data_IF_267183721539
#
_entry.id   IF_267183721539
#
_cell.length_a   1.000
_cell.length_b   1.000
_cell.length_c   1.000
_cell.angle_alpha   90.00
_cell.angle_beta   90.00
_cell.angle_gamma   90.00
#
_symmetry.space_group_name_H-M   'P 1'
#
loop_
_entity.id
_entity.type
_entity.pdbx_description
1 polymer ?
#
# COMPACT_ATOMS: atom_id res chain seq x y z
N UNK A 1 49.91 68.98 18.56
CA UNK A 1 49.81 67.60 18.32
C UNK A 1 48.43 66.71 19.20
N UNK A 2 47.96 66.73 18.03
CA UNK A 2 46.45 65.41 17.98
C UNK A 2 46.76 64.25 17.62
N UNK A 3 46.20 63.58 18.70
CA UNK A 3 46.44 61.78 18.16
C UNK A 3 45.39 61.52 18.02
N UNK A 4 44.64 60.82 16.78
CA UNK A 4 43.53 60.66 16.35
C UNK A 4 44.11 58.72 16.70
N UNK A 5 43.03 58.42 17.69
CA UNK A 5 42.61 56.95 17.80
C UNK A 5 41.62 56.46 16.88
N UNK A 6 42.04 55.31 15.61
CA UNK A 6 41.23 54.74 15.04
C UNK A 6 40.89 53.43 15.30
N UNK A 7 39.80 53.34 15.98
CA UNK A 7 39.23 52.43 16.62
C UNK A 7 38.69 51.55 15.09
N UNK A 8 39.21 50.20 14.91
CA UNK A 8 38.85 49.33 14.26
C UNK A 8 37.81 48.25 14.85
N UNK A 9 36.95 48.60 14.50
CA UNK A 9 35.31 47.51 14.81
C UNK A 9 35.59 46.41 13.98
N UNK A 10 35.87 45.39 14.33
CA UNK A 10 35.78 44.05 13.56
C UNK A 10 34.57 43.22 13.53
N UNK A 11 33.58 43.65 12.72
CA UNK A 11 32.53 42.99 12.68
C UNK A 11 32.61 41.71 12.47
N UNK A 12 32.46 40.71 13.36
CA UNK A 12 32.54 38.96 12.72
C UNK A 12 31.07 38.90 12.47
N UNK A 13 31.04 38.84 11.28
CA UNK A 13 29.74 37.83 10.62
C UNK A 13 29.54 36.78 11.11
N UNK A 14 28.85 36.15 12.06
CA UNK A 14 28.55 35.12 12.15
C UNK A 14 27.57 34.46 11.37
N UNK A 15 28.21 33.95 10.02
CA UNK A 15 27.21 33.15 9.43
C UNK A 15 26.64 31.78 9.92
N UNK A 16 25.45 31.78 10.75
CA UNK A 16 24.91 30.71 10.72
C UNK A 16 24.77 29.92 9.74
N UNK A 17 25.80 29.09 9.31
CA UNK A 17 24.86 27.88 8.51
C UNK A 17 24.16 27.48 9.15
N UNK A 18 22.94 28.11 8.32
CA UNK A 18 21.02 26.83 8.67
C UNK A 18 21.36 25.81 7.62
N UNK A 19 22.18 24.70 8.68
CA UNK A 19 21.70 23.14 8.16
C UNK A 19 20.24 22.82 8.06
N UNK A 20 19.80 23.24 7.10
CA UNK A 20 18.22 22.72 6.51
C UNK A 20 18.02 21.61 7.26
N UNK A 21 17.18 21.07 7.84
CA UNK A 21 17.45 20.28 8.88
C UNK A 21 16.48 18.59 7.91
N UNK A 22 17.38 17.80 7.72
CA UNK A 22 17.06 17.28 6.29
C UNK A 22 15.57 16.71 6.42
N UNK A 23 15.15 16.69 5.65
CA UNK A 23 13.47 16.14 5.89
C UNK A 23 13.09 14.64 6.61
N UNK A 24 12.14 14.35 7.51
CA UNK A 24 12.34 13.59 8.20
C UNK A 24 11.77 12.28 7.45
N UNK A 25 11.32 12.17 6.56
CA UNK A 25 10.42 11.02 5.63
C UNK A 25 11.65 10.99 4.83
N UNK A 26 13.05 11.49 5.18
CA UNK A 26 14.30 10.66 3.69
C UNK A 26 15.07 9.43 4.47
N UNK A 27 14.86 8.65 4.17
CA UNK A 27 15.82 7.06 4.58
C UNK A 27 14.79 5.81 4.44
N UNK A 28 15.84 4.82 4.60
CA UNK A 28 15.52 3.61 4.61
C UNK A 28 14.17 3.34 5.59
N UNK A 29 12.65 2.29 5.26
CA UNK A 29 12.12 2.33 5.94
C UNK A 29 11.63 0.72 6.17
N UNK A 30 11.61 0.25 7.14
CA UNK A 30 11.04 -1.56 7.13
C UNK A 30 9.53 -1.60 8.18
N UNK A 31 9.13 -2.50 7.31
CA UNK A 31 7.58 -2.59 7.73
C UNK A 31 7.99 -3.36 9.18
N UNK A 32 7.17 -2.99 10.08
CA UNK A 32 6.50 -3.06 11.11
C UNK A 32 5.33 -4.30 11.31
N UNK A 33 5.61 -5.36 11.35
CA UNK A 33 4.33 -6.31 11.11
C UNK A 33 3.49 -6.16 12.58
N UNK A 34 4.48 -5.73 13.47
CA UNK A 34 3.95 -5.85 15.02
C UNK A 34 3.04 -4.94 15.26
N UNK A 35 3.24 -3.60 14.93
CA UNK A 35 2.52 -2.45 15.15
C UNK A 35 1.91 -2.42 14.09
N UNK A 36 1.95 -3.10 13.19
CA UNK A 36 0.66 -2.44 11.98
C UNK A 36 -0.34 -3.09 11.90
N UNK A 37 -1.37 -2.83 11.23
CA UNK A 37 -2.89 -3.09 11.71
C UNK A 37 -3.43 -3.60 10.67
N UNK A 38 -3.55 -4.54 9.34
CA UNK A 38 -4.31 -4.49 8.29
C UNK A 38 -5.66 -5.32 8.22
N UNK A 39 -6.44 -4.96 9.35
CA UNK A 39 -7.53 -5.77 9.64
C UNK A 39 -8.80 -4.62 9.67
N UNK A 40 -10.07 -5.36 9.07
CA UNK A 40 -11.20 -4.44 9.10
C UNK A 40 -11.58 -4.37 7.76
N UNK A 41 -10.69 -5.01 7.00
CA UNK A 41 -11.53 -4.97 5.62
C UNK A 41 -12.73 -5.17 5.23
N UNK A 42 -13.73 -4.66 4.31
CA UNK A 42 -14.53 -5.78 4.35
C UNK A 42 -14.67 -6.17 2.52
N UNK A 43 -15.19 -7.40 2.13
CA UNK A 43 -15.16 -8.34 1.03
C UNK A 43 -16.17 -8.54 0.87
N UNK A 44 -17.26 -8.17 0.16
CA UNK A 44 -18.67 -8.73 -0.18
C UNK A 44 -18.61 -9.61 -1.43
N UNK A 45 -19.27 -11.01 -1.08
CA UNK A 45 -19.45 -12.27 -2.59
C UNK A 45 -20.48 -12.51 -2.57
N UNK A 46 -20.68 -12.19 -3.86
CA UNK A 46 -22.07 -12.16 -4.47
C UNK A 46 -22.50 -13.69 -5.33
N UNK A 47 -22.69 -14.81 -4.64
CA UNK A 47 -22.81 -15.87 -5.63
C UNK A 47 -23.87 -15.56 -6.98
N UNK A 48 -23.95 -15.86 -7.74
CA UNK A 48 -24.71 -15.36 -9.26
C UNK A 48 -25.00 -16.71 -9.76
N UNK A 49 -24.42 -18.20 -9.73
CA UNK A 49 -25.13 -19.29 -9.56
C UNK A 49 -23.96 -19.96 -10.86
N UNK A 50 -23.92 -20.82 -11.80
CA UNK A 50 -22.87 -21.30 -12.17
C UNK A 50 -21.49 -21.25 -12.35
N UNK A 51 -21.17 -20.82 -11.06
CA UNK A 51 -20.17 -20.57 -10.90
C UNK A 51 -19.27 -19.16 -10.83
N UNK A 52 -20.26 -18.18 -10.72
CA UNK A 52 -20.59 -17.19 -11.13
C UNK A 52 -20.16 -16.10 -10.01
N UNK A 53 -19.35 -15.03 -9.89
CA UNK A 53 -19.14 -14.90 -8.30
C UNK A 53 -18.84 -13.53 -8.67
N UNK A 54 -19.49 -12.03 -7.71
CA UNK A 54 -19.30 -11.09 -7.75
C UNK A 54 -18.85 -10.29 -6.41
N UNK A 55 -17.62 -10.11 -6.93
CA UNK A 55 -16.88 -9.52 -5.87
C UNK A 55 -16.87 -7.85 -5.20
N UNK A 56 -17.11 -7.21 -4.57
CA UNK A 56 -17.23 -6.03 -4.11
C UNK A 56 -15.86 -5.81 -3.04
N UNK A 57 -14.89 -4.85 -3.10
CA UNK A 57 -13.70 -4.31 -1.98
C UNK A 57 -14.06 -2.77 -2.08
N UNK A 58 -14.25 -2.24 -1.01
CA UNK A 58 -14.67 -0.49 -1.72
C UNK A 58 -15.39 -0.32 -2.05
N UNK A 59 -14.91 0.67 -3.43
CA UNK A 59 -15.57 0.77 -4.76
C UNK A 59 -14.93 0.37 -5.67
N UNK A 60 -14.50 -1.17 -5.86
CA UNK A 60 -14.01 -2.19 -6.57
C UNK A 60 -14.86 -3.17 -6.65
N UNK A 61 -15.26 -3.25 -7.81
CA UNK A 61 -16.34 -4.32 -8.30
C UNK A 61 -16.19 -5.02 -9.38
N UNK A 62 -15.86 -6.54 -8.84
CA UNK A 62 -15.37 -7.62 -10.21
C UNK A 62 -15.99 -8.65 -10.20
N UNK A 63 -16.49 -9.42 -11.40
CA UNK A 63 -17.26 -10.57 -11.78
C UNK A 63 -16.11 -11.60 -12.18
N UNK A 64 -16.29 -12.92 -11.55
CA UNK A 64 -15.24 -13.80 -11.84
C UNK A 64 -16.17 -15.27 -12.40
N UNK A 65 -16.03 -16.00 -13.03
CA UNK A 65 -16.80 -17.19 -13.13
C UNK A 65 -15.24 -18.04 -12.40
N UNK A 66 -15.57 -18.92 -11.85
CA UNK A 66 -14.68 -20.12 -11.18
C UNK A 66 -14.52 -21.32 -12.08
N UNK A 67 -13.64 -21.01 -13.16
CA UNK A 67 -14.05 -22.33 -14.30
C UNK A 67 -12.51 -22.35 -14.68
N UNK A 68 -11.58 -21.75 -13.58
CA UNK A 68 -9.88 -21.61 -13.88
C UNK A 68 -9.10 -20.89 -15.01
N UNK A 69 -10.05 -20.11 -15.85
CA UNK A 69 -9.78 -19.19 -17.03
C UNK A 69 -9.72 -18.29 -16.64
N UNK A 70 -8.28 -17.86 -17.03
CA UNK A 70 -7.89 -16.28 -17.11
C UNK A 70 -8.80 -15.25 -17.33
N UNK A 71 -8.83 -14.21 -16.56
CA UNK A 71 -10.08 -13.56 -16.62
C UNK A 71 -9.49 -12.13 -15.89
N UNK A 72 -9.37 -10.94 -16.94
CA UNK A 72 -9.26 -9.97 -16.98
C UNK A 72 -9.95 -8.54 -15.65
N UNK A 73 -9.16 -8.09 -14.91
CA UNK A 73 -9.38 -7.13 -13.68
C UNK A 73 -9.29 -5.84 -14.13
N UNK A 74 -9.61 -4.40 -13.48
CA UNK A 74 -9.29 -3.24 -14.29
C UNK A 74 -8.00 -2.69 -13.70
N UNK A 75 -7.23 -3.53 -12.97
CA UNK A 75 -5.87 -3.36 -12.65
C UNK A 75 -4.80 -3.68 -14.02
N UNK A 76 -5.36 -4.16 -14.41
CA UNK A 76 -4.60 -4.66 -15.87
C UNK A 76 -3.83 -6.44 -16.06
N UNK A 77 -4.30 -7.14 -14.56
CA UNK A 77 -4.38 -8.27 -14.32
C UNK A 77 -5.39 -9.11 -14.81
N UNK A 78 -4.78 -10.51 -15.02
CA UNK A 78 -5.75 -11.70 -14.93
C UNK A 78 -5.57 -12.23 -13.84
N UNK A 79 -6.99 -12.80 -13.67
CA UNK A 79 -7.38 -13.71 -11.93
C UNK A 79 -7.89 -14.93 -12.75
N UNK A 80 -7.29 -16.23 -12.16
CA UNK A 80 -8.24 -17.52 -12.34
C UNK A 80 -8.38 -18.20 -11.39
N UNK A 81 -10.09 -18.52 -11.04
CA UNK A 81 -10.20 -18.99 -10.02
C UNK A 81 -10.45 -20.81 -9.85
N UNK A 82 -9.69 -21.73 -9.56
CA UNK A 82 -10.22 -22.99 -9.91
C UNK A 82 -10.76 -23.31 -8.69
N UNK A 83 -12.20 -24.17 -8.60
CA UNK A 83 -12.98 -25.08 -7.78
C UNK A 83 -11.80 -26.16 -7.19
N UNK A 84 -11.56 -26.82 -6.52
CA UNK A 84 -10.72 -28.00 -5.88
C UNK A 84 -11.90 -28.63 -5.36
N UNK A 85 -12.66 -28.06 -4.68
CA UNK A 85 -13.37 -28.63 -3.67
C UNK A 85 -14.98 -27.87 -3.36
N UNK A 86 -16.15 -28.19 -2.61
CA UNK A 86 -16.87 -27.22 -2.09
C UNK A 86 -16.37 -26.28 -1.13
N UNK A 87 -14.89 -26.16 -0.35
CA UNK A 87 -14.19 -25.77 0.35
C UNK A 87 -13.23 -24.76 0.25
N UNK A 88 -12.95 -25.47 -0.91
CA UNK A 88 -11.43 -24.92 -1.14
C UNK A 88 -10.88 -24.53 -2.81
N UNK A 89 -10.81 -23.38 -3.08
CA UNK A 89 -10.45 -22.61 -4.38
C UNK A 89 -8.71 -22.48 -4.91
N UNK A 90 -8.45 -22.55 -5.74
CA UNK A 90 -7.50 -21.84 -5.76
C UNK A 90 -7.25 -20.81 -6.59
N UNK A 91 -6.30 -19.76 -6.71
CA UNK A 91 -6.44 -18.40 -7.20
C UNK A 91 -5.17 -18.05 -7.72
N UNK A 92 -5.58 -17.85 -8.93
CA UNK A 92 -3.76 -17.48 -9.15
C UNK A 92 -4.25 -16.11 -10.21
N UNK A 93 -3.24 -14.80 -9.82
CA UNK A 93 -3.14 -13.88 -10.27
C UNK A 93 -1.94 -13.84 -11.41
N UNK A 94 -1.97 -13.19 -12.52
CA UNK A 94 -0.68 -12.77 -13.21
C UNK A 94 -0.94 -11.50 -14.32
N UNK A 95 0.07 -10.72 -14.44
CA UNK A 95 0.08 -10.04 -15.62
C UNK A 95 0.91 -10.02 -16.34
N UNK A 96 0.75 -9.92 -17.51
CA UNK A 96 1.75 -10.18 -19.36
C UNK A 96 1.91 -11.49 -19.25
N UNK A 97 1.35 -12.62 -18.45
CA UNK A 97 1.60 -14.11 -18.65
C UNK A 97 2.65 -14.39 -17.25
N UNK A 98 3.05 -13.48 -16.90
CA UNK A 98 3.84 -13.80 -15.15
C UNK A 98 3.01 -13.93 -13.97
N UNK A 99 2.91 -15.13 -13.13
CA UNK A 99 2.67 -15.43 -11.83
C UNK A 99 2.94 -13.97 -11.17
N UNK A 100 1.61 -13.04 -10.69
CA UNK A 100 2.07 -12.49 -9.37
C UNK A 100 1.88 -12.93 -7.97
N UNK A 101 0.81 -13.51 -8.33
CA UNK A 101 1.00 -14.73 -6.63
C UNK A 101 -0.38 -15.83 -6.98
N UNK A 102 0.19 -16.57 -6.46
CA UNK A 102 -0.85 -18.12 -6.45
C UNK A 102 -1.44 -18.31 -4.54
N UNK A 103 -2.30 -18.62 -4.51
CA UNK A 103 -2.98 -19.07 -3.59
C UNK A 103 -4.40 -19.61 -3.42
N UNK A 104 -4.51 -20.10 -2.21
CA UNK A 104 -5.64 -21.17 -1.96
C UNK A 104 -6.23 -20.71 -0.46
N UNK A 105 -8.15 -20.58 -1.01
CA UNK A 105 -8.92 -19.83 -0.31
C UNK A 105 -9.40 -21.05 0.21
N UNK A 106 -9.87 -21.21 1.66
CA UNK A 106 -9.79 -21.86 2.80
C UNK A 106 -11.44 -22.01 3.18
N UNK A 107 -12.94 -22.66 3.20
CA UNK A 107 -13.77 -22.21 3.55
C UNK A 107 -14.28 -23.24 5.08
N UNK A 108 -13.68 -22.83 6.35
CA UNK A 108 -14.58 -23.54 7.46
C UNK A 108 -15.22 -24.12 6.93
N UNK A 109 -15.55 -25.76 7.58
CA UNK A 109 -16.90 -26.35 7.72
C UNK A 109 -18.32 -26.02 8.12
N UNK A 110 -18.40 -24.80 9.15
CA UNK A 110 -19.00 -24.12 9.24
C UNK A 110 -19.70 -22.79 8.71
N UNK A 111 -18.54 -22.71 7.23
CA UNK A 111 -18.76 -21.43 6.21
C UNK A 111 -18.63 -19.97 7.04
N UNK A 112 -18.37 -20.26 8.59
CA UNK A 112 -17.69 -18.30 8.72
C UNK A 112 -16.66 -17.99 9.06
N UNK A 113 -15.75 -18.75 8.58
CA UNK A 113 -14.07 -18.65 8.44
C UNK A 113 -13.25 -18.54 7.19
N UNK A 114 -12.88 -17.88 6.37
CA UNK A 114 -12.10 -18.19 4.91
C UNK A 114 -10.54 -17.77 5.62
N UNK A 115 -9.73 -18.72 5.34
CA UNK A 115 -8.47 -18.60 4.76
C UNK A 115 -7.82 -18.88 4.00
N UNK A 116 -6.93 -17.71 3.84
CA UNK A 116 -6.10 -17.65 2.69
C UNK A 116 -4.88 -17.34 3.08
N UNK A 117 -4.25 -18.55 2.39
CA UNK A 117 -2.35 -18.95 1.88
C UNK A 117 -1.99 -18.89 0.68
N UNK A 118 -0.91 -18.01 0.60
CA UNK A 118 -0.52 -17.68 -1.08
C UNK A 118 0.99 -17.11 -0.99
N UNK A 119 1.70 -17.36 -1.90
CA UNK A 119 2.78 -16.43 -2.30
C UNK A 119 2.65 -15.52 -3.36
N UNK A 120 3.14 -14.79 -2.71
CA UNK A 120 3.58 -13.23 -3.56
C UNK A 120 5.32 -13.45 -4.49
N UNK A 121 5.27 -13.37 -5.70
CA UNK A 121 6.28 -13.44 -6.66
C UNK A 121 6.62 -11.95 -7.13
N UNK A 122 7.54 -11.36 -6.53
CA UNK A 122 8.47 -9.89 -6.55
C UNK A 122 9.04 -9.69 -7.96
N UNK A 123 9.11 -8.44 -8.41
CA UNK A 123 10.16 -8.36 -9.43
C UNK A 123 11.79 -8.34 -9.46
N UNK A 124 12.18 -8.57 -8.07
CA UNK A 124 13.30 -8.29 -7.68
C UNK A 124 13.63 -10.18 -7.56
N UNK A 125 12.91 -11.28 -7.97
CA UNK A 125 12.73 -12.87 -7.87
C UNK A 125 12.88 -13.18 -6.44
N UNK A 126 12.32 -12.25 -5.67
CA UNK A 126 12.14 -12.67 -4.01
C UNK A 126 10.67 -13.28 -4.18
N UNK A 127 10.26 -13.90 -2.90
CA UNK A 127 8.62 -14.08 -2.78
C UNK A 127 8.65 -13.83 -1.51
N UNK A 128 7.37 -13.56 -1.30
CA UNK A 128 6.65 -13.83 0.19
C UNK A 128 5.22 -14.46 0.67
N UNK A 129 5.54 -15.28 1.48
CA UNK A 129 4.21 -15.98 1.76
C UNK A 129 3.34 -15.21 2.98
N UNK A 130 1.96 -15.18 2.63
CA UNK A 130 1.10 -14.45 3.29
C UNK A 130 0.35 -15.51 3.91
N UNK A 131 -0.70 -15.36 4.71
CA UNK A 131 -1.46 -15.64 5.47
C UNK A 131 -3.04 -14.55 5.46
N UNK A 132 -3.64 -14.88 5.10
CA UNK A 132 -5.23 -13.56 5.70
C UNK A 132 -6.01 -14.43 6.04
N UNK A 133 -7.03 -14.14 7.28
CA UNK A 133 -8.07 -15.00 7.82
C UNK A 133 -9.35 -13.86 7.79
N UNK A 134 -10.44 -14.04 7.08
CA UNK A 134 -11.33 -13.48 7.49
C UNK A 134 -12.60 -14.16 8.24
N UNK A 135 -13.35 -13.43 8.82
CA UNK A 135 -14.11 -14.08 9.30
C UNK A 135 -15.93 -13.34 8.51
N UNK A 136 -16.91 -14.07 7.75
CA UNK A 136 -18.30 -13.79 7.63
C UNK A 136 -19.04 -13.14 8.89
N UNK A 137 -18.96 -11.40 8.13
CA UNK A 137 -20.00 -10.62 9.18
C UNK A 137 -21.17 -10.59 8.82
N UNK A 138 -21.74 -10.67 7.15
CA UNK A 138 -23.18 -10.76 7.09
C UNK A 138 -23.65 -12.20 5.93
N UNK A 139 -24.45 -12.70 5.95
CA UNK A 139 -25.46 -13.13 4.49
C UNK A 139 -24.52 -14.40 4.31
N UNK A 140 -25.53 -14.75 3.56
CA UNK A 140 -25.41 -16.24 2.44
C UNK A 140 -24.79 -17.60 2.74
N UNK A 141 -24.69 -18.54 2.21
CA UNK A 141 -24.46 -19.60 2.35
C UNK A 141 -22.82 -19.84 1.56
N UNK A 142 -22.45 -20.82 2.01
CA UNK A 142 -20.85 -21.09 1.42
C UNK A 142 -19.60 -20.15 1.17
N UNK A 143 -19.44 -19.51 0.12
CA UNK A 143 -18.84 -18.54 0.02
C UNK A 143 -19.44 -17.09 0.00
N UNK A 144 -20.79 -17.23 -0.50
CA UNK A 144 -21.25 -15.97 -0.69
C UNK A 144 -21.44 -14.99 0.91
N UNK A 145 -21.64 -14.06 1.14
CA UNK A 145 -21.48 -13.31 2.11
C UNK A 145 -20.65 -11.89 2.37
N UNK A 146 -20.59 -11.14 3.57
CA UNK A 146 -19.84 -9.76 3.49
C UNK A 146 -18.65 -10.85 4.53
N UNK A 147 -17.50 -10.31 4.72
CA UNK A 147 -16.37 -10.99 4.87
C UNK A 147 -15.35 -10.04 5.63
N UNK A 148 -14.84 -9.50 6.61
CA UNK A 148 -13.77 -8.82 7.10
C UNK A 148 -12.87 -9.59 7.31
N UNK A 149 -11.01 -8.75 7.09
CA UNK A 149 -9.90 -9.26 7.39
C UNK A 149 -9.90 -8.93 9.26
N UNK A 150 -9.68 -10.33 9.83
CA UNK A 150 -9.80 -10.16 11.48
C UNK A 150 -7.72 -10.82 11.54
N UNK A 151 -7.47 -11.31 10.23
CA UNK A 151 -5.89 -11.79 10.79
C UNK A 151 -4.97 -11.31 9.25
N UNK A 152 -4.03 -10.77 9.69
CA UNK A 152 -3.24 -10.68 7.95
C UNK A 152 -1.85 -10.65 8.95
N UNK A 153 -0.62 -11.67 8.03
CA UNK A 153 0.82 -12.15 7.89
C UNK A 153 1.36 -12.05 7.28
N UNK A 154 2.41 -11.61 6.92
CA UNK A 154 3.63 -11.88 5.88
C UNK A 154 4.80 -12.27 6.65
N UNK A 155 5.67 -13.09 5.55
CA UNK A 155 6.63 -13.52 6.24
C UNK A 155 8.04 -12.90 5.63
N UNK A 156 7.74 -11.73 4.83
CA UNK A 156 8.87 -10.47 4.54
C UNK A 156 8.72 -9.31 4.32
N UNK A 157 9.03 -8.23 5.47
CA UNK A 157 8.24 -7.18 5.72
C UNK A 157 9.30 -6.05 4.38
N UNK A 158 8.08 -5.24 3.93
CA UNK A 158 8.54 -4.31 3.09
C UNK A 158 9.46 -3.75 3.53
N UNK A 159 9.88 -3.14 2.15
CA UNK A 159 11.08 -1.97 2.58
C UNK A 159 10.96 -0.71 1.82
N UNK A 160 11.14 0.47 2.41
CA UNK A 160 11.20 2.01 1.24
C UNK A 160 11.89 2.22 1.62
N UNK A 161 12.25 3.20 0.60
CA UNK A 161 14.03 3.83 0.34
C UNK A 161 12.65 5.36 0.14
N UNK A 162 12.93 6.58 0.43
CA UNK A 162 12.33 7.57 0.32
C UNK A 162 13.63 8.35 0.68
N UNK A 163 13.74 9.03 -0.59
CA UNK A 163 14.95 9.71 -0.84
C UNK A 163 14.02 11.77 -1.57
N UNK A 164 15.20 12.61 -1.24
CA UNK A 164 14.79 13.82 -1.84
C UNK A 164 14.68 13.76 -3.29
N UNK A 165 13.24 14.73 -4.10
CA UNK A 165 13.28 14.83 -5.52
C UNK A 165 12.78 16.13 -5.85
N UNK A 166 13.66 16.85 -6.93
CA UNK A 166 13.48 18.16 -6.82
C UNK A 166 12.23 19.20 -6.49
N UNK A 167 13.20 20.18 -5.44
CA UNK A 167 13.09 20.72 -4.27
C UNK A 167 12.26 20.05 -3.09
N UNK A 168 10.93 20.45 -2.93
CA UNK A 168 10.45 20.03 -1.90
C UNK A 168 9.95 18.42 -2.16
N UNK A 169 9.72 17.80 -2.97
CA UNK A 169 9.23 16.94 -3.72
C UNK A 169 10.48 15.35 -3.11
N UNK A 170 9.49 14.17 -2.94
CA UNK A 170 10.32 13.13 -2.62
C UNK A 170 9.99 12.19 -3.48
N UNK A 171 10.86 10.96 -3.75
CA UNK A 171 10.79 9.83 -4.62
C UNK A 171 10.78 8.61 -3.34
N UNK A 172 9.56 8.06 -3.62
CA UNK A 172 9.42 6.97 -3.10
C UNK A 172 9.59 5.48 -3.52
N UNK A 173 10.81 4.19 -3.19
CA UNK A 173 11.45 3.65 -3.90
C UNK A 173 10.35 2.10 -3.17
N UNK A 174 10.05 1.62 -3.67
CA UNK A 174 10.08 0.08 -3.62
C UNK A 174 11.20 -1.35 -4.00
N UNK A 175 12.03 -1.45 -3.33
CA UNK A 175 13.17 -2.08 -4.19
C UNK A 175 13.13 -3.44 -4.67
N UNK A 176 12.18 -4.44 -3.62
CA UNK A 176 11.91 -5.42 -4.22
C UNK A 176 10.60 -5.79 -5.32
N UNK A 177 9.73 -4.74 -5.19
CA UNK A 177 8.89 -4.68 -6.47
C UNK A 177 9.33 -3.73 -7.59
N UNK A 178 10.18 -3.36 -7.40
CA UNK A 178 10.57 -2.48 -8.56
C UNK A 178 10.08 -0.61 -8.73
N UNK A 179 9.18 -0.26 -7.87
CA UNK A 179 8.61 0.57 -8.21
C UNK A 179 8.81 1.63 -7.77
N UNK A 180 8.50 2.81 -7.99
CA UNK A 180 9.23 4.04 -7.79
C UNK A 180 7.60 4.93 -8.00
N UNK A 181 7.44 6.02 -7.44
CA UNK A 181 6.72 7.40 -7.14
C UNK A 181 7.36 8.68 -6.70
N UNK A 182 7.61 9.74 -7.86
CA UNK A 182 8.44 10.85 -7.77
C UNK A 182 7.03 11.79 -7.69
N UNK A 183 6.77 12.43 -6.39
CA UNK A 183 6.21 13.46 -5.92
C UNK A 183 6.55 14.61 -5.56
N UNK A 184 5.82 16.12 -5.97
CA UNK A 184 5.64 16.75 -5.67
C UNK A 184 4.32 17.24 -4.82
N UNK A 185 4.58 17.95 -3.56
CA UNK A 185 2.90 18.12 -2.77
C UNK A 185 2.45 19.72 -3.31
N UNK A 186 2.04 19.27 -4.13
CA UNK A 186 1.46 20.37 -4.94
C UNK A 186 0.00 19.89 -5.33
N UNK A 187 -0.42 19.01 -4.88
CA UNK A 187 -1.78 18.38 -5.52
C UNK A 187 -2.02 18.21 -6.76
N UNK A 188 -0.85 18.12 -7.54
CA UNK A 188 -1.04 17.42 -8.76
C UNK A 188 -0.83 16.00 -8.92
N UNK A 189 -1.23 15.11 -10.17
CA UNK A 189 -1.32 13.82 -9.88
C UNK A 189 0.25 13.51 -11.01
N UNK A 190 0.72 12.52 -9.96
CA UNK A 190 1.88 11.82 -10.35
C UNK A 190 1.81 10.82 -10.75
N UNK A 191 2.30 10.41 -11.73
CA UNK A 191 2.45 8.58 -12.17
C UNK A 191 3.51 7.93 -11.33
N UNK A 192 2.69 6.87 -10.36
CA UNK A 192 3.70 5.71 -9.94
C UNK A 192 4.25 4.37 -11.74
N UNK A 193 5.45 4.29 -11.29
CA UNK A 193 5.90 3.40 -12.28
C UNK A 193 6.57 2.08 -11.49
N UNK A 194 6.37 1.19 -12.43
CA UNK A 194 6.84 -0.33 -11.70
C UNK A 194 6.37 -1.09 -12.79
N UNK A 195 6.70 -2.70 -12.93
CA UNK A 195 6.37 -3.69 -13.82
C UNK A 195 5.12 -4.70 -12.81
N UNK A 196 4.58 -4.25 -11.82
CA UNK A 196 3.12 -4.59 -11.08
C UNK A 196 2.08 -3.35 -11.29
N UNK A 197 2.76 -2.10 -11.04
CA UNK A 197 2.22 -1.21 -11.13
C UNK A 197 0.82 -1.04 -12.13
N UNK A 198 -0.36 -0.62 -11.72
CA UNK A 198 -1.50 -0.91 -12.52
C UNK A 198 -1.36 0.47 -13.44
N UNK A 199 -1.96 0.11 -14.75
CA UNK A 199 -2.19 0.73 -15.87
C UNK A 199 -2.84 2.38 -15.24
N UNK A 200 -2.61 3.58 -15.03
CA UNK A 200 -3.02 4.61 -14.65
C UNK A 200 -2.71 4.69 -13.21
N UNK A 201 -2.34 4.25 -12.52
CA UNK A 201 -2.13 4.76 -10.84
C UNK A 201 -1.07 5.68 -11.16
N UNK A 202 -1.88 6.53 -10.32
CA UNK A 202 -1.50 8.23 -9.77
C UNK A 202 -1.93 8.54 -8.62
N UNK A 203 -0.74 9.50 -7.98
CA UNK A 203 -0.64 9.49 -6.57
C UNK A 203 -0.49 11.24 -7.01
N UNK A 204 -1.41 12.07 -5.65
CA UNK A 204 -1.40 13.77 -5.58
C UNK A 204 -1.08 12.95 -3.80
N UNK A 205 -0.19 14.57 -3.47
CA UNK A 205 -0.38 14.91 -2.30
C UNK A 205 -0.36 16.46 -1.69
N UNK A 206 -0.25 16.51 -0.45
CA UNK A 206 -0.14 17.82 0.21
C UNK A 206 0.45 17.47 1.28
N UNK A 207 1.77 18.44 1.24
CA UNK A 207 2.59 18.27 3.04
C UNK A 207 1.59 19.65 4.23
N UNK A 208 1.33 19.07 4.58
CA UNK A 208 0.94 19.87 5.52
C UNK A 208 1.70 20.56 6.68
N UNK A 209 2.75 19.66 7.14
CA UNK A 209 4.03 19.93 8.08
C UNK A 209 4.75 19.51 7.87
N UNK A 210 6.06 19.51 8.46
CA UNK A 210 7.11 18.78 8.22
C UNK A 210 7.55 17.59 8.50
N UNK A 211 6.53 16.70 9.41
CA UNK A 211 6.09 15.33 9.77
C UNK A 211 5.38 14.84 8.93
N UNK A 212 3.65 15.69 8.19
CA UNK A 212 2.73 14.73 8.14
C UNK A 212 2.59 15.50 6.87
N UNK A 213 2.31 14.39 5.66
CA UNK A 213 1.91 14.34 4.55
C UNK A 213 0.34 13.84 4.36
N UNK A 214 -0.47 13.92 3.43
CA UNK A 214 -1.64 13.48 2.93
C UNK A 214 -1.27 13.25 1.55
N UNK A 215 -1.72 11.89 1.31
CA UNK A 215 -1.38 11.99 -0.53
C UNK A 215 -2.82 11.02 -0.59
N UNK A 216 -3.32 10.85 -2.19
CA UNK A 216 -4.46 9.80 -2.23
C UNK A 216 -3.84 9.69 -3.61
N UNK A 217 -3.97 8.20 -3.51
CA UNK A 217 -4.22 6.93 -4.69
C UNK A 217 -5.31 7.11 -5.34
N UNK A 218 -5.01 7.08 -7.13
CA UNK A 218 -5.90 6.71 -7.88
C UNK A 218 -5.34 5.62 -9.08
N UNK A 219 -6.55 5.22 -9.72
CA UNK A 219 -6.44 3.98 -10.90
C UNK A 219 -7.51 4.85 -11.44
N UNK A 220 -6.69 5.02 -13.22
CA UNK A 220 -7.58 5.39 -13.68
C UNK A 220 -8.58 6.88 -14.00
N UNK A 221 -8.37 7.49 -12.72
CA UNK A 221 -8.95 9.23 -12.43
C UNK A 221 -9.83 8.24 -11.16
N UNK A 222 -9.94 7.19 -10.74
CA UNK A 222 -10.84 6.41 -9.64
C UNK A 222 -10.13 7.00 -8.32
N UNK A 223 -10.73 7.28 -7.18
CA UNK A 223 -9.59 7.30 -5.68
C UNK A 223 -9.93 6.08 -5.57
N UNK A 224 -8.71 5.62 -5.15
CA UNK A 224 -8.37 4.08 -4.60
C UNK A 224 -8.49 4.24 -3.12
N UNK A 225 -7.44 5.36 -2.37
CA UNK A 225 -7.85 5.61 -1.15
C UNK A 225 -6.86 6.78 -0.40
N UNK A 226 -7.25 7.31 0.43
CA UNK A 226 -6.43 8.57 1.09
C UNK A 226 -5.58 7.88 2.43
N UNK A 227 -4.04 8.42 2.21
CA UNK A 227 -3.64 7.93 3.13
C UNK A 227 -2.85 9.65 4.10
N UNK A 228 -2.57 8.95 4.92
CA UNK A 228 -1.78 10.10 5.99
C UNK A 228 -0.65 9.44 6.11
N UNK A 229 0.25 10.32 6.07
CA UNK A 229 1.69 9.46 6.40
C UNK A 229 2.36 10.61 7.70
N UNK A 230 2.90 10.10 8.64
CA UNK A 230 3.36 10.92 9.84
C UNK A 230 4.55 10.46 10.08
N UNK A 231 5.73 11.27 10.33
CA UNK A 231 6.80 10.81 11.07
C UNK A 231 6.77 11.27 12.38
N UNK A 232 7.44 10.19 13.29
CA UNK A 232 7.76 10.50 14.78
C UNK A 232 8.49 11.30 14.92
N UNK A 233 8.50 12.67 16.28
CA UNK A 233 9.21 13.33 16.26
C UNK A 233 10.96 13.04 16.52
N UNK A 234 11.04 12.04 16.64
CA UNK A 234 12.55 11.55 16.78
C UNK A 234 12.95 10.49 15.61
N UNK A 235 12.39 10.77 14.47
CA UNK A 235 12.46 10.36 12.87
C UNK A 235 12.53 9.13 13.18
N UNK A 236 12.32 7.95 14.14
CA UNK A 236 12.06 6.88 13.81
C UNK A 236 11.26 6.00 13.89
N UNK A 237 10.23 6.37 12.89
CA UNK A 237 8.56 5.87 12.87
C UNK A 237 7.91 6.36 12.32
N UNK A 238 7.35 6.21 10.81
CA UNK A 238 6.45 6.24 9.88
C UNK A 238 5.36 5.30 9.79
N UNK A 239 4.37 6.31 10.48
CA UNK A 239 3.17 5.69 10.32
C UNK A 239 1.70 6.14 9.13
N UNK A 240 1.60 4.92 8.34
CA UNK A 240 0.79 5.30 7.45
C UNK A 240 -0.32 4.87 7.97
N UNK A 241 -1.61 5.79 7.90
CA UNK A 241 -3.30 5.80 8.22
C UNK A 241 -4.03 5.88 6.64
N UNK A 242 -4.33 4.09 6.39
CA UNK A 242 -5.03 4.40 5.19
C UNK A 242 -6.28 4.16 4.85
N UNK A 243 -6.88 5.06 4.32
CA UNK A 243 -8.45 4.76 4.48
C UNK A 243 -8.53 4.35 2.53
N UNK A 244 -9.03 3.08 2.80
CA UNK A 244 -9.72 2.82 1.36
C UNK A 244 -11.31 3.20 1.30
N UNK A 245 -11.12 3.53 -0.21
CA UNK A 245 -12.75 4.35 -0.65
C UNK A 245 -13.36 2.84 -0.91
N UNK A 246 -14.52 3.32 0.36
CA UNK A 246 -15.72 2.74 0.75
C UNK A 246 -15.43 1.37 1.77
N UNK A 247 -14.40 1.52 2.09
CA UNK A 247 -13.91 1.37 3.54
C UNK A 247 -14.22 1.40 4.63
N UNK A 248 -15.12 0.77 5.55
CA UNK A 248 -15.72 1.46 7.12
C UNK A 248 -14.63 1.78 7.51
N UNK A 249 -13.32 1.13 8.11
CA UNK A 249 -12.49 1.19 8.69
C UNK A 249 -10.90 1.79 7.78
N UNK A 250 -10.35 2.32 8.72
CA UNK A 250 -8.74 3.10 8.59
C UNK A 250 -7.88 1.64 8.91
N UNK A 251 -6.55 1.37 7.92
CA UNK A 251 -5.61 0.53 8.26
C UNK A 251 -4.37 1.07 8.78
N UNK A 252 -3.73 0.72 9.55
CA UNK A 252 -2.47 1.87 10.36
C UNK A 252 -1.21 0.64 9.83
N UNK A 253 -0.26 1.24 9.02
CA UNK A 253 1.36 0.69 8.60
C UNK A 253 1.77 1.27 9.53
N UNK A 254 3.12 0.75 9.69
CA UNK A 254 3.80 0.99 10.81
C UNK A 254 5.25 0.86 10.00
N UNK A 255 6.26 1.80 9.88
CA UNK A 255 7.77 1.08 9.44
C UNK A 255 8.33 1.87 10.95
N UNK A 256 9.78 1.14 10.90
CA UNK A 256 10.79 1.62 11.43
C UNK A 256 11.84 2.00 10.47
N UNK A 257 12.22 3.01 11.28
CA UNK A 257 13.95 3.52 10.19
C UNK A 257 14.69 2.76 10.62
N UNK A 258 15.65 2.08 9.34
CA UNK A 258 16.64 1.17 9.49
C UNK A 258 17.63 2.15 9.40
#
# INVERSE_FOLDING_TARGET
MKHFYSSLVLACLLTSTLWAAEDPFIGKWKLNMEKSKFTGDQTKIEDLGGNKYKWTSGNVTTTYTADGTDQPNQFGNTVAITPVDANNWKMVIKKDGRVLSSMTHTLSADGKTQTIKGTGNKPDGTTDDFTVVMKKVSGGSGWGGTWEDTDVKFTSPDEWEIQAYEGDGLSFNTPAYKDTLNMKFDGKDYEEKGPNVAPGSMSSGKRINAHTLEVTDKVKGEVMDHTKFEVSPDGKTLTLTVHGTGQANAQTVVYNKM
#
